data_IF_933292779111
#
_entry.id   IF_933292779111
#
_cell.length_a   1.000
_cell.length_b   1.000
_cell.length_c   1.000
_cell.angle_alpha   90.00
_cell.angle_beta   90.00
_cell.angle_gamma   90.00
#
_symmetry.space_group_name_H-M   'P 1'
#
loop_
_entity.id
_entity.type
_entity.pdbx_description
1 polymer ?
#
# COMPACT_ATOMS: atom_id res chain seq x y z
N UNK A 1 23.45 -59.46 54.18
CA UNK A 1 23.63 -58.10 54.11
C UNK A 1 23.98 -57.71 52.84
N UNK A 2 22.71 -57.16 52.44
CA UNK A 2 22.50 -56.32 51.36
C UNK A 2 21.53 -55.35 51.60
N UNK A 3 21.03 -53.98 51.44
CA UNK A 3 20.43 -53.01 52.24
C UNK A 3 18.99 -52.56 51.79
N UNK A 4 18.33 -51.91 52.73
CA UNK A 4 16.89 -51.59 52.46
C UNK A 4 17.12 -50.70 51.02
N UNK A 5 15.51 -51.22 50.32
CA UNK A 5 15.45 -49.75 49.62
C UNK A 5 14.72 -48.51 49.72
N UNK A 6 15.33 -47.29 49.41
CA UNK A 6 14.45 -46.12 49.29
C UNK A 6 13.72 -45.57 48.44
N UNK A 7 12.29 -46.02 49.34
CA UNK A 7 11.30 -45.30 48.53
C UNK A 7 11.42 -43.94 48.18
N UNK A 8 12.27 -43.33 46.79
CA UNK A 8 11.98 -41.78 46.45
C UNK A 8 10.55 -41.30 46.17
N UNK A 9 9.57 -40.13 46.70
CA UNK A 9 8.77 -39.61 46.07
C UNK A 9 8.79 -38.55 44.96
N UNK A 10 8.39 -38.84 44.16
CA UNK A 10 8.89 -37.53 43.13
C UNK A 10 7.44 -37.04 43.35
N UNK A 11 7.66 -35.80 43.77
CA UNK A 11 6.56 -34.69 43.70
C UNK A 11 6.35 -34.31 42.27
N UNK A 12 5.32 -34.11 41.64
CA UNK A 12 5.20 -33.76 40.34
C UNK A 12 5.15 -32.46 40.78
N UNK A 13 4.97 -31.29 39.65
CA UNK A 13 5.24 -29.84 40.03
C UNK A 13 3.51 -29.56 39.63
N UNK A 14 3.12 -29.05 40.54
CA UNK A 14 1.72 -28.23 40.01
C UNK A 14 1.80 -27.13 38.77
N UNK A 15 1.25 -27.87 37.47
CA UNK A 15 0.91 -26.83 36.50
C UNK A 15 0.30 -25.81 36.96
N UNK A 16 0.66 -24.73 37.13
CA UNK A 16 -0.37 -23.49 37.16
C UNK A 16 -1.30 -23.28 36.15
N UNK A 17 -2.56 -23.84 35.66
CA UNK A 17 -3.63 -23.63 34.32
C UNK A 17 -3.52 -21.70 34.66
N UNK A 18 -2.72 -21.24 32.96
CA UNK A 18 -2.62 -20.08 33.17
C UNK A 18 -4.52 -19.94 32.59
N UNK A 19 -4.93 -19.45 33.86
CA UNK A 19 -6.76 -18.97 33.66
C UNK A 19 -6.63 -18.12 31.93
N UNK A 20 -8.14 -18.61 31.35
CA UNK A 20 -8.44 -17.52 30.08
C UNK A 20 -8.77 -16.50 30.23
N UNK A 21 -7.90 -15.68 30.76
CA UNK A 21 -8.61 -14.51 30.95
C UNK A 21 -8.23 -13.21 29.86
N UNK A 22 -7.84 -13.90 28.70
CA UNK A 22 -7.91 -13.13 27.07
C UNK A 22 -9.14 -12.99 26.48
N UNK A 23 -10.53 -13.43 27.41
CA UNK A 23 -11.83 -12.86 27.05
C UNK A 23 -12.09 -11.74 27.41
N UNK A 24 -11.22 -10.86 27.96
CA UNK A 24 -12.38 -9.49 29.17
C UNK A 24 -11.98 -7.83 28.63
N UNK A 25 -11.28 -7.75 27.61
CA UNK A 25 -11.76 -6.64 26.63
C UNK A 25 -12.88 -7.03 26.05
N UNK A 26 -13.35 -5.91 26.19
CA UNK A 26 -14.56 -5.47 25.36
C UNK A 26 -14.03 -5.46 23.77
N UNK A 27 -14.30 -6.35 22.63
CA UNK A 27 -14.12 -6.10 21.83
C UNK A 27 -15.07 -5.06 20.75
N UNK A 28 -14.68 -3.95 21.03
CA UNK A 28 -15.60 -2.81 20.33
C UNK A 28 -15.77 -3.34 18.45
N UNK A 29 -16.73 -3.72 18.51
CA UNK A 29 -17.17 -3.90 16.68
C UNK A 29 -17.22 -2.21 16.15
N UNK A 30 -16.30 -2.26 15.21
CA UNK A 30 -16.74 -1.44 14.41
C UNK A 30 -17.04 -1.61 12.65
N UNK A 31 -18.15 -0.93 12.46
CA UNK A 31 -18.87 -1.50 11.26
C UNK A 31 -18.14 -0.33 10.13
N UNK A 32 -18.19 -0.47 8.76
CA UNK A 32 -17.66 -0.01 7.72
C UNK A 32 -19.26 0.66 7.49
N UNK A 33 -18.85 2.14 6.64
CA UNK A 33 -20.13 3.44 6.56
C UNK A 33 -19.88 3.18 4.78
N UNK A 34 -18.84 3.08 4.37
CA UNK A 34 -18.72 3.32 3.35
C UNK A 34 -17.40 2.22 2.89
N UNK A 35 -17.89 1.69 1.39
CA UNK A 35 -16.89 0.68 0.50
C UNK A 35 -16.58 1.03 -0.77
N UNK A 36 -15.43 1.15 -1.23
CA UNK A 36 -15.11 1.72 -2.46
C UNK A 36 -16.28 0.03 -3.74
N UNK A 37 -15.90 0.23 -4.88
CA UNK A 37 -16.33 -0.73 -5.53
C UNK A 37 -15.39 -2.27 -5.43
N UNK A 38 -15.97 -3.15 -6.02
CA UNK A 38 -14.89 -4.18 -5.48
C UNK A 38 -13.81 -4.54 -7.07
N UNK A 39 -13.02 -5.17 -6.87
CA UNK A 39 -11.38 -4.89 -7.68
C UNK A 39 -11.66 -6.37 -8.22
N UNK A 40 -11.53 -7.20 -9.19
CA UNK A 40 -11.71 -8.70 -9.49
C UNK A 40 -10.15 -9.15 -9.98
N UNK A 41 -8.96 -10.12 -9.36
CA UNK A 41 -8.32 -10.51 -9.76
C UNK A 41 -8.19 -11.31 -10.43
N UNK A 42 -9.12 -11.70 -11.74
CA UNK A 42 -8.98 -12.24 -12.45
C UNK A 42 -8.93 -11.57 -14.11
N UNK A 43 -8.65 -11.72 -15.26
CA UNK A 43 -8.20 -11.62 -16.58
C UNK A 43 -9.58 -10.49 -16.79
N UNK A 44 -10.13 -10.53 -16.65
CA UNK A 44 -11.63 -9.96 -17.11
C UNK A 44 -11.74 -8.68 -16.33
N UNK A 45 -11.39 -8.46 -14.78
CA UNK A 45 -11.03 -7.63 -13.79
C UNK A 45 -9.91 -7.09 -14.22
N UNK A 46 -9.18 -7.53 -15.18
CA UNK A 46 -7.77 -7.03 -15.53
C UNK A 46 -6.71 -7.08 -14.15
N UNK A 47 -6.93 -8.42 -13.55
CA UNK A 47 -5.78 -8.70 -12.71
C UNK A 47 -5.72 -7.26 -11.44
N UNK A 48 -6.62 -7.15 -11.09
CA UNK A 48 -6.71 -5.57 -10.17
C UNK A 48 -7.27 -6.35 -8.95
N UNK A 49 -5.75 -5.96 -7.98
CA UNK A 49 -6.64 -6.30 -6.40
C UNK A 49 -6.11 -4.88 -5.71
N UNK A 50 -7.26 -4.64 -4.56
CA UNK A 50 -6.70 -3.21 -3.75
C UNK A 50 -5.31 -4.05 -3.12
N UNK A 51 -4.99 -2.78 -2.81
CA UNK A 51 -3.34 -3.40 -1.58
C UNK A 51 -3.49 -1.56 -0.93
N UNK A 52 -3.05 -1.18 -1.49
CA UNK A 52 -2.07 0.30 -0.32
C UNK A 52 -3.26 1.13 -0.69
N UNK A 53 -3.68 2.07 0.39
CA UNK A 53 -4.53 3.25 0.66
C UNK A 53 -3.36 4.50 0.70
N UNK A 54 -3.57 5.53 0.32
CA UNK A 54 -3.43 6.79 0.44
C UNK A 54 -4.46 7.87 0.29
N UNK A 55 -4.84 8.87 1.37
CA UNK A 55 -5.52 9.72 1.83
C UNK A 55 -4.96 11.46 1.50
N UNK A 56 -5.42 12.01 0.48
CA UNK A 56 -4.90 13.15 0.41
C UNK A 56 -6.35 14.24 0.98
N UNK A 57 -5.77 14.83 2.07
CA UNK A 57 -6.80 15.69 2.56
C UNK A 57 -6.53 16.85 1.68
N UNK A 58 -7.34 17.43 1.32
CA UNK A 58 -7.92 18.92 0.98
C UNK A 58 -7.96 19.36 1.77
N UNK A 59 -6.84 20.76 1.48
CA UNK A 59 -6.13 21.95 2.72
C UNK A 59 -7.50 22.85 3.39
N UNK A 60 -8.61 22.48 2.67
CA UNK A 60 -9.53 23.95 3.00
C UNK A 60 -11.07 23.14 3.08
N UNK A 61 -10.60 22.31 2.33
CA UNK A 61 -11.93 21.80 1.99
C UNK A 61 -12.01 19.97 1.97
N UNK A 62 -12.62 19.63 3.52
CA UNK A 62 -12.03 17.97 3.00
C UNK A 62 -13.18 17.31 2.66
N UNK A 63 -14.24 17.76 2.33
CA UNK A 63 -15.38 17.28 1.37
C UNK A 63 -14.67 16.66 -0.07
N UNK A 64 -13.66 17.70 -0.37
CA UNK A 64 -13.09 17.61 -1.78
C UNK A 64 -11.84 16.21 -1.65
N UNK A 65 -11.69 15.86 -0.52
CA UNK A 65 -10.29 15.26 -0.32
C UNK A 65 -10.57 13.83 -1.13
N UNK A 66 -9.51 12.72 -1.32
CA UNK A 66 -9.77 11.70 -2.22
C UNK A 66 -8.38 10.36 -1.88
N UNK A 67 -9.22 9.54 -1.92
CA UNK A 67 -8.54 8.10 -1.56
C UNK A 67 -7.32 7.71 -2.95
N UNK A 68 -7.03 7.46 -2.88
CA UNK A 68 -5.70 6.66 -3.37
C UNK A 68 -5.34 5.19 -3.42
N UNK A 69 -6.03 4.40 -4.40
CA UNK A 69 -5.46 2.92 -3.96
C UNK A 69 -4.63 2.37 -4.93
N UNK A 70 -3.59 1.68 -4.36
CA UNK A 70 -2.50 0.98 -5.17
C UNK A 70 -3.71 -0.39 -6.05
N UNK A 71 -4.08 -0.66 -7.02
CA UNK A 71 -4.60 -2.14 -7.82
C UNK A 71 -3.87 -3.13 -8.08
N UNK A 72 -2.81 -3.02 -8.19
CA UNK A 72 -1.34 -3.86 -8.42
C UNK A 72 -1.70 -4.08 -10.12
N UNK A 73 -1.76 -5.12 -10.84
CA UNK A 73 -1.70 -4.69 -12.20
C UNK A 73 -2.35 -3.81 -12.84
N UNK A 74 -3.55 -3.46 -12.24
CA UNK A 74 -4.83 -2.72 -12.79
C UNK A 74 -4.11 -1.14 -12.19
N UNK A 75 -2.92 -0.69 -12.14
CA UNK A 75 -2.53 0.24 -11.67
C UNK A 75 -3.13 1.45 -10.28
N UNK A 76 -3.14 2.44 -10.54
CA UNK A 76 -3.73 3.33 -9.27
C UNK A 76 -6.01 3.09 -9.68
N UNK A 77 -6.17 3.68 -8.73
CA UNK A 77 -7.52 3.42 -8.75
C UNK A 77 -7.74 5.27 -7.92
N UNK A 78 -8.49 6.06 -7.92
CA UNK A 78 -9.09 7.29 -7.42
C UNK A 78 -10.53 7.52 -6.80
N UNK A 79 -10.62 7.60 -5.76
CA UNK A 79 -11.64 7.52 -5.31
C UNK A 79 -12.02 8.72 -4.65
N UNK A 80 -13.54 9.25 -4.42
CA UNK A 80 -13.77 10.35 -3.71
C UNK A 80 -14.05 9.35 -2.06
N UNK A 81 -14.69 10.74 -1.16
CA UNK A 81 -15.08 9.95 0.12
C UNK A 81 -16.32 8.97 -0.13
N UNK A 82 -17.18 9.18 -0.93
CA UNK A 82 -18.24 8.47 -1.00
C UNK A 82 -18.34 7.30 -1.79
N UNK A 83 -16.72 6.81 -1.93
CA UNK A 83 -16.76 5.33 -2.82
C UNK A 83 -16.71 5.91 -4.16
N UNK A 84 -17.02 6.47 -4.73
CA UNK A 84 -17.09 6.62 -6.11
C UNK A 84 -15.83 6.68 -7.17
N UNK A 85 -15.59 5.85 -8.16
CA UNK A 85 -14.44 6.16 -8.86
C UNK A 85 -14.19 7.33 -9.55
N UNK A 86 -12.69 8.12 -9.39
CA UNK A 86 -12.90 9.16 -10.28
C UNK A 86 -11.62 9.16 -11.19
N UNK A 87 -10.79 8.54 -11.14
CA UNK A 87 -10.23 8.02 -12.11
C UNK A 87 -9.15 6.72 -12.08
N UNK A 88 -8.87 6.21 -13.23
CA UNK A 88 -8.12 5.17 -13.40
C UNK A 88 -6.70 5.54 -14.46
N UNK A 89 -6.22 5.01 -13.81
CA UNK A 89 -4.58 4.90 -14.52
C UNK A 89 -3.98 3.23 -14.46
N UNK A 90 -3.43 3.17 -15.99
CA UNK A 90 -2.77 1.91 -15.68
C UNK A 90 -0.92 2.08 -14.95
N UNK A 91 -0.56 0.84 -14.68
CA UNK A 91 0.69 0.41 -14.12
C UNK A 91 1.63 1.29 -15.53
N UNK A 92 2.59 1.19 -15.46
CA UNK A 92 3.99 1.48 -16.19
C UNK A 92 3.68 -0.14 -17.09
N UNK A 93 3.69 0.00 -18.53
CA UNK A 93 4.41 -0.72 -19.19
C UNK A 93 5.65 -1.31 -18.96
N UNK A 94 5.95 -2.81 -18.23
CA UNK A 94 7.60 -3.09 -18.07
C UNK A 94 7.59 -4.17 -18.95
N UNK A 95 8.88 -4.25 -19.78
CA UNK A 95 9.25 -5.53 -20.34
C UNK A 95 9.58 -6.43 -19.57
N UNK A 96 8.59 -7.11 -19.68
CA UNK A 96 8.37 -8.83 -18.78
C UNK A 96 8.28 -9.75 -19.58
N UNK A 97 9.15 -10.96 -19.28
CA UNK A 97 9.04 -12.20 -20.12
C UNK A 97 7.33 -12.91 -19.99
N UNK A 98 6.88 -12.50 -18.93
CA UNK A 98 5.60 -13.49 -18.57
C UNK A 98 4.64 -12.44 -19.31
N UNK A 99 4.70 -11.16 -19.80
CA UNK A 99 3.71 -10.54 -20.18
C UNK A 99 3.25 -9.68 -19.75
N UNK A 100 2.91 -10.07 -18.57
CA UNK A 100 2.40 -9.16 -17.40
C UNK A 100 3.00 -7.33 -17.83
N UNK A 101 1.68 -6.72 -18.29
CA UNK A 101 1.62 -4.94 -18.53
C UNK A 101 2.54 -4.11 -17.49
N UNK A 102 2.18 -4.29 -16.36
CA UNK A 102 3.04 -3.51 -15.42
C UNK A 102 2.62 -3.58 -13.96
N UNK A 103 2.81 -3.27 -12.96
CA UNK A 103 2.24 -3.43 -11.40
C UNK A 103 2.94 -2.56 -10.53
N UNK A 104 2.12 -1.72 -9.63
CA UNK A 104 2.28 -0.97 -8.63
C UNK A 104 1.40 -1.86 -7.53
N UNK A 105 2.59 -1.26 -6.61
CA UNK A 105 2.81 -1.76 -4.90
C UNK A 105 1.91 -1.10 -4.13
N UNK A 106 2.61 0.24 -3.95
CA UNK A 106 2.32 0.76 -2.70
C UNK A 106 2.39 2.19 -3.16
N UNK A 107 1.51 3.05 -2.48
CA UNK A 107 0.85 4.52 -2.64
C UNK A 107 0.99 5.62 -1.41
N UNK A 108 1.82 6.63 -1.39
CA UNK A 108 1.70 7.50 -0.11
C UNK A 108 2.07 9.05 -0.69
N UNK A 109 1.95 9.65 -0.13
CA UNK A 109 1.57 11.27 -0.30
C UNK A 109 2.52 12.15 0.26
N UNK A 110 3.87 12.87 -0.48
CA UNK A 110 4.78 13.47 -0.46
C UNK A 110 3.72 15.16 -0.93
N UNK A 111 4.04 16.17 0.58
CA UNK A 111 3.08 17.41 0.44
C UNK A 111 4.33 18.35 -0.28
N UNK A 112 4.01 19.65 -0.53
CA UNK A 112 4.64 20.43 -1.22
C UNK A 112 6.30 20.59 -1.68
N UNK A 113 5.91 19.86 -2.49
CA UNK A 113 7.27 19.34 -3.05
C UNK A 113 7.18 19.93 -4.36
N UNK A 114 8.29 20.61 -4.95
CA UNK A 114 8.72 21.62 -6.40
C UNK A 114 8.79 21.15 -7.42
N UNK A 115 7.71 21.06 -8.15
CA UNK A 115 7.53 20.36 -9.45
C UNK A 115 7.31 21.59 -10.59
N UNK A 116 8.51 21.58 -11.63
CA UNK A 116 8.15 22.63 -12.61
C UNK A 116 8.52 23.92 -11.86
N UNK A 117 8.40 24.22 -10.95
CA UNK A 117 8.79 25.81 -10.24
C UNK A 117 7.61 26.09 -9.27
N UNK A 118 6.65 25.36 -9.37
CA UNK A 118 5.67 25.35 -8.14
C UNK A 118 5.32 24.39 -7.28
N UNK A 119 4.96 24.26 -5.80
CA UNK A 119 4.55 23.77 -4.61
C UNK A 119 3.48 22.86 -4.75
N UNK A 120 3.41 21.72 -5.02
CA UNK A 120 2.53 20.57 -5.41
C UNK A 120 2.78 19.43 -4.29
N UNK A 121 1.59 19.23 -4.16
CA UNK A 121 1.39 17.73 -3.32
C UNK A 121 1.46 16.98 -4.49
N UNK A 122 2.07 15.50 -4.33
CA UNK A 122 2.71 14.66 -5.28
C UNK A 122 2.14 12.75 -4.79
N UNK A 123 1.33 12.06 -5.26
CA UNK A 123 1.38 11.17 -4.65
C UNK A 123 2.49 10.17 -5.15
N UNK A 124 3.33 9.00 -4.59
CA UNK A 124 4.81 8.71 -5.05
C UNK A 124 3.88 6.77 -4.95
N UNK A 125 4.62 6.11 -6.20
CA UNK A 125 3.92 5.43 -5.98
C UNK A 125 5.18 3.95 -5.96
N UNK A 126 5.41 2.72 -5.67
CA UNK A 126 6.48 1.99 -6.05
C UNK A 126 5.91 1.21 -7.41
N UNK A 127 6.79 1.42 -8.28
CA UNK A 127 6.62 0.71 -9.63
C UNK A 127 7.42 -0.73 -9.51
N UNK A 128 6.62 -1.81 -9.22
CA UNK A 128 7.32 -3.31 -8.69
C UNK A 128 8.63 -3.68 -10.27
N UNK A 129 7.53 -3.86 -11.38
CA UNK A 129 8.08 -4.66 -12.37
C UNK A 129 8.92 -3.50 -13.28
N UNK A 130 8.99 -2.35 -12.75
CA UNK A 130 10.38 -1.26 -13.11
C UNK A 130 11.22 -0.90 -12.21
N UNK A 131 10.94 -1.33 -11.05
CA UNK A 131 12.01 -1.65 -9.63
C UNK A 131 12.17 0.46 -9.56
N UNK A 132 11.33 1.26 -10.01
CA UNK A 132 11.16 2.44 -9.73
C UNK A 132 10.57 3.42 -8.79
N UNK A 133 10.66 4.38 -9.00
CA UNK A 133 9.40 5.63 -8.10
C UNK A 133 9.08 6.17 -8.97
N UNK A 134 7.39 6.31 -9.40
CA UNK A 134 6.66 7.41 -10.15
C UNK A 134 6.18 8.16 -9.22
N UNK A 135 5.71 9.63 -9.71
CA UNK A 135 5.23 10.80 -9.22
C UNK A 135 4.07 11.25 -10.08
N UNK A 136 2.69 11.18 -9.14
CA UNK A 136 1.73 12.05 -9.57
C UNK A 136 1.17 13.04 -9.14
N UNK A 137 1.34 13.89 -9.94
CA UNK A 137 1.14 15.30 -9.06
C UNK A 137 -0.60 15.21 -8.51
N UNK A 138 -0.73 15.64 -8.20
CA UNK A 138 -2.62 15.78 -7.13
C UNK A 138 -2.50 17.30 -7.50
N UNK A 139 -3.91 17.11 -8.23
CA UNK A 139 -4.74 18.39 -8.44
C UNK A 139 -5.44 19.22 -7.36
N UNK A 140 -5.04 20.34 -7.04
CA UNK A 140 -5.49 21.13 -6.27
C UNK A 140 -6.88 20.98 -5.96
N UNK A 141 -7.87 21.02 -6.93
CA UNK A 141 -8.97 20.77 -6.97
C UNK A 141 -9.79 19.80 -6.19
N UNK A 142 -8.88 18.48 -5.98
CA UNK A 142 -8.98 17.42 -5.19
C UNK A 142 -10.33 16.61 -6.09
N UNK A 143 -11.34 16.41 -5.27
CA UNK A 143 -12.51 15.14 -5.69
C UNK A 143 -13.42 16.07 -7.22
N UNK A 144 -13.13 17.24 -6.79
CA UNK A 144 -14.42 18.54 -8.13
C UNK A 144 -12.85 18.61 -9.22
N UNK A 145 -11.85 17.57 -9.54
CA UNK A 145 -10.84 17.82 -10.74
C UNK A 145 -11.57 17.02 -11.98
N UNK A 146 -11.43 17.04 -13.15
CA UNK A 146 -11.72 16.50 -14.40
C UNK A 146 -10.47 15.35 -14.65
N UNK A 147 -9.32 15.52 -13.64
CA UNK A 147 -8.15 15.05 -13.65
C UNK A 147 -7.44 15.01 -12.15
N UNK A 148 -7.74 13.87 -11.38
CA UNK A 148 -7.10 14.10 -10.31
C UNK A 148 -5.25 13.99 -9.83
N UNK A 149 -4.96 12.86 -10.90
CA UNK A 149 -3.50 12.52 -10.89
C UNK A 149 -2.81 12.76 -12.25
N UNK A 150 -2.08 13.71 -12.78
CA UNK A 150 -1.17 13.77 -13.86
C UNK A 150 0.18 13.11 -13.34
N UNK A 151 0.64 12.44 -13.69
CA UNK A 151 2.05 11.56 -13.69
C UNK A 151 3.26 13.06 -14.48
N UNK A 152 4.32 13.09 -13.34
CA UNK A 152 5.61 13.83 -13.69
C UNK A 152 6.66 13.58 -12.89
N UNK A 153 6.82 12.43 -13.09
CA UNK A 153 7.45 11.25 -13.13
C UNK A 153 8.68 11.59 -14.45
N UNK A 154 9.85 12.31 -14.26
CA UNK A 154 11.08 12.61 -14.72
C UNK A 154 11.51 11.32 -16.27
N UNK A 155 11.85 11.62 -17.38
CA UNK A 155 12.40 10.58 -18.12
C UNK A 155 13.70 10.14 -17.16
N UNK A 156 14.04 8.51 -17.15
CA UNK A 156 15.34 7.85 -16.73
C UNK A 156 15.23 7.93 -15.28
N UNK A 157 14.40 7.91 -14.67
CA UNK A 157 14.31 7.43 -13.34
C UNK A 157 15.34 6.42 -13.11
N UNK A 158 16.45 6.59 -12.46
CA UNK A 158 17.09 4.91 -11.57
C UNK A 158 15.96 4.49 -11.24
N UNK A 159 16.91 2.92 -11.56
CA UNK A 159 16.44 1.42 -10.25
C UNK A 159 16.37 2.15 -8.92
N UNK A 160 15.81 1.70 -7.73
CA UNK A 160 15.81 1.65 -6.42
C UNK A 160 16.63 1.01 -5.84
N UNK A 161 16.97 -0.33 -6.49
CA UNK A 161 17.59 -1.29 -5.69
C UNK A 161 18.32 -1.93 -6.33
N UNK A 162 18.09 -1.80 -8.34
CA UNK A 162 18.85 -2.82 -9.43
C UNK A 162 19.60 -1.56 -9.71
N UNK A 163 20.82 -2.79 -10.75
CA UNK A 163 21.57 -1.70 -11.44
C UNK A 163 21.79 -1.71 -13.13
N UNK A 164 21.14 -3.34 -13.33
CA UNK A 164 20.65 -3.08 -14.43
C UNK A 164 19.17 -4.17 -14.57
N UNK A 165 18.42 -3.78 -16.04
CA UNK A 165 17.38 -4.66 -16.17
C UNK A 165 17.03 -6.12 -15.82
N UNK A 166 17.81 -6.42 -16.44
CA UNK A 166 17.89 -7.72 -15.85
C UNK A 166 18.18 -7.79 -14.61
N UNK A 167 18.83 -6.84 -13.77
CA UNK A 167 18.73 -7.50 -12.06
C UNK A 167 17.23 -7.31 -11.37
N UNK A 168 16.46 -6.65 -12.19
CA UNK A 168 14.93 -6.05 -11.98
C UNK A 168 14.33 -7.72 -11.65
N UNK A 169 14.59 -8.13 -13.01
CA UNK A 169 13.75 -9.82 -13.69
C UNK A 169 14.11 -10.73 -12.46
N UNK A 170 15.07 -10.84 -11.34
CA UNK A 170 15.34 -11.51 -10.27
C UNK A 170 14.73 -11.41 -9.07
N UNK A 171 13.45 -10.48 -9.00
CA UNK A 171 12.37 -10.34 -8.29
C UNK A 171 12.83 -9.08 -6.89
N UNK A 172 14.28 -8.88 -7.24
CA UNK A 172 14.59 -7.58 -6.07
C UNK A 172 14.26 -6.81 -6.35
N UNK A 173 12.97 -5.68 -6.13
CA UNK A 173 12.60 -4.71 -6.57
C UNK A 173 11.64 -3.97 -5.79
N UNK A 174 11.21 -2.99 -6.34
CA UNK A 174 10.65 -2.34 -5.40
C UNK A 174 9.20 -2.46 -5.01
N UNK A 175 9.30 -3.53 -3.35
CA UNK A 175 8.45 -3.68 -2.87
C UNK A 175 7.56 -2.90 -1.81
N UNK A 176 8.07 -1.91 -1.35
CA UNK A 176 7.57 -1.17 0.03
C UNK A 176 7.71 0.31 -0.22
N UNK A 177 7.21 1.51 0.08
CA UNK A 177 7.07 2.81 0.52
C UNK A 177 6.36 2.78 1.95
N UNK A 178 7.71 3.70 2.64
CA UNK A 178 6.82 4.91 3.75
C UNK A 178 7.39 5.73 4.11
N UNK A 179 6.31 6.84 3.58
CA UNK A 179 6.65 8.38 3.74
C UNK A 179 6.42 8.74 5.58
N UNK A 180 7.01 8.96 6.16
CA UNK A 180 6.95 9.89 7.11
C UNK A 180 7.57 11.11 7.07
N UNK A 181 6.34 12.37 6.36
CA UNK A 181 6.95 13.89 5.88
C UNK A 181 5.82 14.62 6.81
N UNK A 182 6.59 14.68 8.19
CA UNK A 182 5.84 15.59 9.07
C UNK A 182 7.00 17.04 8.62
N UNK A 183 6.28 18.06 7.90
CA UNK A 183 6.70 19.80 7.37
C UNK A 183 6.41 20.57 8.67
N UNK A 184 7.27 20.61 9.70
CA UNK A 184 6.58 21.81 10.55
C UNK A 184 7.05 22.66 9.98
#
# INVERSE_FOLDING_TARGET
MLPPLLLLSLAAPSAIAASDDEDRLPRGAVDTRVETPTLYDDDAGGNASGDDPAIWVHPSDSRRSIVIVTAKEGGLRVYDLRGRQLQKLAATPAPRPDGVPGRFNNVDIARGLMVGGKRTDVAVVSDRYNDQLRFFAINPAGAAATRQLREVTAPGVPFVFQHTRAGVDTEKTAYGLFGAAEAH
#
